data_IF_694130832225
#
_entry.id   IF_694130832225
#
_cell.length_a   1.000
_cell.length_b   1.000
_cell.length_c   1.000
_cell.angle_alpha   90.00
_cell.angle_beta   90.00
_cell.angle_gamma   90.00
#
_symmetry.space_group_name_H-M   'P 1'
#
loop_
_entity.id
_entity.type
_entity.pdbx_description
1 polymer ?
#
# COMPACT_ATOMS: atom_id res chain seq x y z
N UNK A 1 0.35 -3.61 7.26
CA UNK A 1 -0.66 -2.67 6.36
C UNK A 1 0.76 -0.88 6.37
N UNK A 2 0.31 -0.75 7.99
CA UNK A 2 1.30 0.84 8.25
C UNK A 2 2.64 1.28 8.33
N UNK A 3 3.33 -0.24 7.85
CA UNK A 3 4.64 0.21 7.01
C UNK A 3 4.62 0.10 5.86
N UNK A 4 3.45 0.02 4.66
CA UNK A 4 3.67 0.32 3.77
C UNK A 4 3.15 1.61 3.55
N UNK A 5 1.93 1.60 3.77
CA UNK A 5 1.36 3.22 4.66
C UNK A 5 2.51 4.45 4.39
N UNK A 6 3.44 4.03 6.00
CA UNK A 6 4.44 5.18 6.10
C UNK A 6 5.49 5.07 4.91
N UNK A 7 5.82 4.30 4.59
CA UNK A 7 6.76 4.59 3.45
C UNK A 7 6.41 5.19 2.47
N UNK A 8 4.73 5.15 2.20
CA UNK A 8 4.51 5.78 0.58
C UNK A 8 3.90 7.41 1.30
N UNK A 9 4.15 7.95 2.62
CA UNK A 9 3.83 9.15 3.40
C UNK A 9 2.22 9.09 3.54
N UNK A 10 1.57 8.11 3.17
CA UNK A 10 0.22 7.89 3.11
C UNK A 10 -0.17 7.21 4.56
N UNK A 11 -1.22 8.43 5.51
CA UNK A 11 -1.59 8.29 6.49
C UNK A 11 -2.72 7.15 6.85
N UNK A 12 -2.75 6.17 8.16
CA UNK A 12 -3.24 5.30 8.20
C UNK A 12 -4.57 5.41 7.84
N UNK A 13 -5.15 6.24 7.99
CA UNK A 13 -6.98 6.37 7.41
C UNK A 13 -6.86 5.95 6.03
N UNK A 14 -5.97 6.91 4.91
CA UNK A 14 -6.17 6.86 3.26
C UNK A 14 -5.48 5.47 3.26
N UNK A 15 -4.63 4.75 3.85
CA UNK A 15 -3.72 3.43 3.27
C UNK A 15 -5.22 2.39 3.83
N UNK A 16 -5.99 2.39 4.94
CA UNK A 16 -7.20 1.52 4.78
C UNK A 16 -8.57 1.84 3.96
N UNK A 17 -8.75 2.99 3.78
CA UNK A 17 -9.51 3.94 2.53
C UNK A 17 -9.04 2.96 0.94
N UNK A 18 -8.21 3.27 0.47
CA UNK A 18 -7.41 2.72 -0.76
C UNK A 18 -7.29 0.92 -0.52
N UNK A 19 -7.19 0.71 0.48
CA UNK A 19 -7.27 -0.94 1.15
C UNK A 19 -8.14 -1.23 0.59
N UNK A 20 -9.37 -1.09 1.04
CA UNK A 20 -10.61 -1.32 0.62
C UNK A 20 -11.44 -1.15 -0.40
N UNK A 21 -10.68 0.02 -0.93
CA UNK A 21 -11.64 0.34 -2.42
C UNK A 21 -10.31 -0.41 -3.71
N UNK A 22 -9.33 -1.36 -2.88
CA UNK A 22 -8.24 -1.64 -3.95
C UNK A 22 -7.42 -1.19 -5.15
N UNK A 23 -7.78 0.15 -4.50
CA UNK A 23 -6.89 1.85 -5.32
C UNK A 23 -5.61 2.19 -4.80
N UNK A 24 -4.84 0.98 -3.99
CA UNK A 24 -3.75 1.18 -3.39
C UNK A 24 -2.97 1.22 -4.30
N UNK A 25 -1.82 2.11 -4.27
CA UNK A 25 -0.92 1.86 -5.47
C UNK A 25 -0.03 0.25 -5.66
N UNK A 26 -0.12 0.26 -4.64
CA UNK A 26 0.46 -1.38 -3.95
C UNK A 26 -0.44 -2.33 -4.26
N UNK A 27 -0.20 -3.63 -5.01
CA UNK A 27 -0.96 -4.63 -4.89
C UNK A 27 -0.78 -5.25 -2.90
N UNK A 28 -2.66 -5.65 -2.82
CA UNK A 28 -2.94 -5.87 -1.13
C UNK A 28 -3.57 -6.89 -1.05
N UNK A 29 -2.88 -8.24 -0.68
CA UNK A 29 -3.19 -9.48 -0.50
C UNK A 29 -4.34 -9.51 0.60
N UNK A 30 -5.26 -9.80 0.70
CA UNK A 30 -6.53 -10.09 1.87
C UNK A 30 -5.90 -11.09 2.65
N UNK A 31 -5.80 -11.71 3.69
CA UNK A 31 -5.27 -12.79 4.43
C UNK A 31 -6.40 -12.80 5.74
N UNK A 32 -7.44 -13.79 5.29
CA UNK A 32 -8.52 -13.35 6.28
C UNK A 32 -9.07 -11.75 6.58
N UNK A 33 -8.72 -11.76 7.96
CA UNK A 33 -9.22 -10.26 8.70
C UNK A 33 -7.76 -9.37 8.54
N UNK A 34 -6.85 -9.66 8.06
CA UNK A 34 -5.22 -8.93 7.71
C UNK A 34 -5.03 -8.89 5.89
N UNK A 35 -4.66 -7.47 6.36
CA UNK A 35 -4.21 -6.87 4.94
C UNK A 35 -2.28 -6.94 4.50
N UNK A 36 -2.20 -7.61 3.73
CA UNK A 36 -0.87 -7.58 3.23
C UNK A 36 -0.48 -7.22 2.20
N UNK A 37 0.87 -5.84 2.07
CA UNK A 37 0.89 -5.01 0.99
C UNK A 37 2.44 -6.22 0.58
N UNK A 38 2.09 -6.11 -1.08
CA UNK A 38 3.14 -6.99 -1.29
C UNK A 38 4.53 -5.94 -1.48
N UNK A 39 5.48 -6.27 -1.03
CA UNK A 39 6.71 -6.19 -1.12
C UNK A 39 7.50 -5.37 -2.27
N UNK A 40 7.32 -6.19 -3.36
CA UNK A 40 7.66 -6.56 -4.33
C UNK A 40 7.53 -5.01 -4.71
N UNK A 41 5.74 -4.61 -4.85
CA UNK A 41 4.97 -3.52 -5.48
C UNK A 41 5.44 -2.29 -4.53
N UNK A 42 5.34 -2.24 -3.31
CA UNK A 42 6.01 -1.12 -2.40
C UNK A 42 7.66 -1.10 -2.63
N UNK A 43 8.55 -1.82 -3.24
CA UNK A 43 9.83 -1.69 -4.05
C UNK A 43 9.69 -0.88 -5.19
N UNK A 44 9.08 -1.30 -5.86
CA UNK A 44 8.77 -0.83 -7.63
C UNK A 44 8.36 0.79 -7.13
N UNK A 45 7.51 1.31 -6.11
CA UNK A 45 7.26 2.15 -6.07
C UNK A 45 7.81 2.69 -5.12
N UNK A 46 8.71 2.78 -4.53
CA UNK A 46 9.92 3.54 -3.81
C UNK A 46 11.16 3.69 -4.67
N UNK A 47 11.24 2.80 -5.50
CA UNK A 47 12.56 2.76 -6.44
C UNK A 47 12.07 3.54 -7.89
N UNK A 48 10.81 3.22 -8.26
CA UNK A 48 10.57 4.59 -8.88
C UNK A 48 9.42 5.41 -8.54
N UNK A 49 9.73 6.83 -7.63
CA UNK A 49 9.08 7.54 -7.58
C UNK A 49 8.16 7.55 -8.97
N UNK A 50 6.93 7.40 -9.04
CA UNK A 50 5.89 7.49 -10.39
C UNK A 50 5.59 9.41 -10.17
N UNK A 51 6.45 9.98 -11.15
CA UNK A 51 6.26 11.04 -10.79
C UNK A 51 5.19 11.24 -11.78
N UNK A 52 3.79 11.98 -11.29
CA UNK A 52 2.48 11.98 -12.13
C UNK A 52 1.79 12.99 -11.02
#
# INVERSE_FOLDING_TARGET
METAARALGLGRTRAYQLARANRFPCKIIRTGTSYRVVTADLHRLLVEPDEA
#
